data_IF_108273366548
#
_entry.id   IF_108273366548
#
_cell.length_a   1.000
_cell.length_b   1.000
_cell.length_c   1.000
_cell.angle_alpha   90.00
_cell.angle_beta   90.00
_cell.angle_gamma   90.00
#
_symmetry.space_group_name_H-M   'P 1'
#
loop_
_entity.id
_entity.type
_entity.pdbx_description
1 polymer ?
#
# COMPACT_ATOMS: atom_id res chain seq x y z
N UNK A 1 12.88 3.81 -17.84
CA UNK A 1 12.32 2.47 -17.19
C UNK A 1 13.08 1.99 -16.21
N UNK A 2 12.81 2.07 -15.00
CA UNK A 2 13.56 1.41 -13.64
C UNK A 2 13.82 0.01 -14.20
N UNK A 3 15.06 -1.00 -14.31
CA UNK A 3 14.46 -2.14 -13.80
C UNK A 3 14.25 -3.26 -12.57
N UNK A 4 13.15 -3.66 -13.00
CA UNK A 4 12.83 -4.55 -11.34
C UNK A 4 14.36 -5.39 -10.98
N UNK A 5 14.26 -5.04 -9.77
CA UNK A 5 15.32 -5.68 -9.16
C UNK A 5 15.45 -7.51 -9.58
N UNK A 6 16.07 -8.26 -9.56
CA UNK A 6 16.23 -9.80 -10.40
C UNK A 6 15.76 -10.22 -8.80
N UNK A 7 15.89 -10.12 -8.08
CA UNK A 7 15.16 -10.21 -6.60
C UNK A 7 13.48 -10.90 -7.01
N UNK A 8 12.84 -9.84 -8.01
CA UNK A 8 11.02 -10.03 -8.25
C UNK A 8 11.17 -11.03 -9.20
N UNK A 9 12.00 -11.50 -10.05
CA UNK A 9 12.23 -12.42 -11.50
C UNK A 9 11.86 -13.56 -10.85
N UNK A 10 12.95 -14.03 -9.50
CA UNK A 10 12.78 -15.33 -9.46
C UNK A 10 11.58 -16.36 -8.78
N UNK A 11 10.91 -15.37 -8.17
CA UNK A 11 9.94 -15.72 -6.99
C UNK A 11 8.24 -15.92 -7.61
N UNK A 12 8.31 -15.73 -8.92
CA UNK A 12 7.14 -15.63 -9.95
C UNK A 12 6.04 -14.46 -8.91
N UNK A 13 4.79 -14.18 -8.58
CA UNK A 13 3.69 -12.98 -8.43
C UNK A 13 3.99 -12.94 -7.29
N UNK A 14 4.46 -11.95 -6.71
CA UNK A 14 4.81 -10.78 -5.63
C UNK A 14 3.09 -10.57 -4.83
N UNK A 15 3.49 -10.08 -4.27
CA UNK A 15 2.05 -9.00 -3.07
C UNK A 15 3.02 -7.80 -3.62
N UNK A 16 1.81 -7.13 -3.68
CA UNK A 16 2.18 -5.06 -4.19
C UNK A 16 1.22 -4.63 -2.86
N UNK A 17 2.37 -3.48 -2.32
CA UNK A 17 2.23 -2.92 -1.48
C UNK A 17 2.24 -0.94 -1.43
N UNK A 18 1.56 -0.52 -1.27
CA UNK A 18 1.61 1.11 -1.69
C UNK A 18 2.44 1.92 -0.71
N UNK A 19 3.33 1.29 0.48
CA UNK A 19 3.62 2.07 0.98
C UNK A 19 4.86 1.39 1.67
N UNK A 20 6.09 1.93 2.72
CA UNK A 20 7.23 1.63 2.91
C UNK A 20 6.87 2.07 4.43
N UNK A 21 7.94 1.59 5.42
CA UNK A 21 8.43 2.12 6.72
C UNK A 21 8.06 0.53 7.78
N UNK A 22 8.60 1.08 8.66
CA UNK A 22 8.90 0.21 9.69
C UNK A 22 7.90 -0.50 10.35
N UNK A 23 6.56 0.52 10.55
CA UNK A 23 5.48 -0.11 10.45
C UNK A 23 4.62 -1.28 10.00
N UNK A 24 5.21 -0.83 8.83
CA UNK A 24 4.54 -1.68 7.40
C UNK A 24 5.50 -3.24 7.92
N UNK A 25 6.73 -3.10 8.30
CA UNK A 25 7.90 -4.32 8.45
C UNK A 25 7.13 -5.02 9.35
N UNK A 26 6.97 -4.12 10.99
CA UNK A 26 6.28 -4.98 11.57
C UNK A 26 5.17 -5.77 11.72
N UNK A 27 4.04 -4.85 11.05
CA UNK A 27 2.60 -5.52 10.99
C UNK A 27 2.53 -7.12 9.70
N UNK A 28 3.42 -6.57 8.91
CA UNK A 28 4.11 -8.31 8.15
C UNK A 28 4.62 -9.23 9.02
N UNK A 29 5.56 -9.03 9.62
CA UNK A 29 6.26 -9.66 10.67
C UNK A 29 4.74 -10.55 11.36
N UNK A 30 3.95 -9.98 12.33
CA UNK A 30 3.07 -10.62 12.89
C UNK A 30 1.78 -10.71 12.21
N UNK A 31 1.56 -10.89 10.95
CA UNK A 31 0.65 -11.38 10.00
C UNK A 31 1.12 -12.41 9.88
N UNK A 32 2.68 -13.02 9.69
CA UNK A 32 2.51 -13.92 8.95
C UNK A 32 3.50 -13.71 7.50
N UNK A 33 3.44 -12.75 7.41
CA UNK A 33 3.92 -12.12 5.76
C UNK A 33 4.87 -12.01 5.37
N UNK A 34 5.98 -12.84 4.87
CA UNK A 34 7.30 -12.72 4.67
C UNK A 34 6.78 -11.79 3.52
N UNK A 35 8.10 -10.43 4.17
CA UNK A 35 8.39 -9.45 3.97
C UNK A 35 9.47 -9.59 1.98
N UNK A 36 10.15 -10.52 1.45
CA UNK A 36 10.50 -10.94 0.84
C UNK A 36 9.58 -11.76 -0.56
N UNK A 37 8.29 -11.91 -0.38
CA UNK A 37 7.26 -12.18 -0.94
C UNK A 37 6.49 -11.02 -1.14
N UNK A 38 6.39 -9.70 -0.98
CA UNK A 38 6.09 -8.54 -1.00
C UNK A 38 6.75 -7.63 -1.47
N UNK A 39 6.01 -6.88 -2.71
CA UNK A 39 6.87 -5.87 -3.91
C UNK A 39 6.06 -4.48 -2.68
N UNK A 40 7.03 -3.58 -2.62
CA UNK A 40 6.60 -2.23 -1.52
C UNK A 40 6.91 -1.07 -2.63
N UNK A 41 5.53 -0.28 -3.28
CA UNK A 41 6.15 1.40 -3.75
C UNK A 41 5.13 2.06 -3.29
N UNK A 42 5.26 3.25 -4.48
CA UNK A 42 4.67 4.31 -3.81
C UNK A 42 3.50 4.53 -4.68
N UNK A 43 2.01 5.03 -5.03
CA UNK A 43 1.01 4.99 -5.76
C UNK A 43 1.56 6.26 -5.97
N UNK A 44 1.81 7.21 -5.67
CA UNK A 44 2.80 8.48 -6.72
C UNK A 44 3.93 8.86 -6.25
N UNK A 45 4.24 8.15 -7.44
CA UNK A 45 6.12 8.36 -7.40
C UNK A 45 6.75 9.71 -7.22
N UNK A 46 5.67 10.79 -7.05
CA UNK A 46 6.57 12.37 -6.76
C UNK A 46 6.50 12.54 -6.09
N UNK A 47 7.31 12.90 -5.40
CA UNK A 47 7.45 13.82 -4.00
C UNK A 47 7.02 15.06 -4.14
N UNK A 48 5.59 15.55 -3.54
CA UNK A 48 4.87 16.64 -3.24
C UNK A 48 5.29 17.63 -2.06
N UNK A 49 5.75 18.78 -2.16
CA UNK A 49 6.50 19.49 -0.77
C UNK A 49 6.42 20.99 -1.00
N UNK A 50 5.83 21.59 -0.02
CA UNK A 50 5.88 22.85 0.12
C UNK A 50 7.30 23.38 1.25
N UNK A 51 8.26 24.09 0.77
CA UNK A 51 9.62 25.07 1.30
C UNK A 51 8.72 26.03 2.48
N UNK A 52 10.03 25.13 3.94
CA UNK A 52 9.46 25.60 5.02
C UNK A 52 10.44 26.63 5.80
N UNK A 53 10.98 27.13 5.25
CA UNK A 53 12.64 27.00 6.09
C UNK A 53 13.65 26.17 5.49
N UNK A 54 14.50 25.79 5.82
CA UNK A 54 15.31 24.49 5.59
C UNK A 54 14.50 23.35 5.11
N UNK A 55 13.22 22.70 5.98
CA UNK A 55 12.25 21.52 5.99
C UNK A 55 11.49 21.71 5.00
N UNK A 56 11.49 20.37 4.01
CA UNK A 56 10.31 20.64 3.34
C UNK A 56 8.98 19.27 3.91
N UNK A 57 8.04 19.98 4.11
CA UNK A 57 6.85 19.48 4.12
C UNK A 57 5.97 18.85 3.32
N UNK A 58 5.45 17.46 3.84
CA UNK A 58 5.01 16.62 3.00
C UNK A 58 3.57 17.01 2.53
N UNK A 59 3.45 17.29 1.39
CA UNK A 59 1.71 17.61 0.67
C UNK A 59 1.12 16.75 0.24
N UNK A 60 -0.13 16.06 0.49
CA UNK A 60 -0.91 14.95 -0.11
C UNK A 60 -1.15 15.44 -1.08
N UNK A 61 -1.19 14.78 -2.41
CA UNK A 61 -1.66 14.63 -3.61
C UNK A 61 -3.01 15.31 -3.89
N UNK A 62 -3.03 15.79 -4.91
CA UNK A 62 -4.64 16.02 -5.41
C UNK A 62 -4.90 15.17 -6.81
N UNK A 63 -5.75 15.02 -6.84
CA UNK A 63 -6.87 14.07 -7.87
C UNK A 63 -5.77 14.10 -9.20
N UNK A 64 -5.48 15.05 -9.91
CA UNK A 64 -4.77 15.66 -11.37
C UNK A 64 -3.23 15.01 -11.28
N UNK A 65 -2.76 14.98 -9.79
CA UNK A 65 -1.40 13.97 -9.70
C UNK A 65 -1.38 12.90 -9.58
N UNK A 66 -2.39 12.44 -8.87
CA UNK A 66 -2.63 10.99 -9.27
C UNK A 66 -3.03 10.45 -10.03
N UNK A 67 -3.78 11.03 -11.27
CA UNK A 67 -3.75 10.97 -12.30
C UNK A 67 -2.88 10.56 -12.81
N UNK A 68 -1.78 11.77 -12.92
CA UNK A 68 -0.75 11.42 -14.07
C UNK A 68 0.21 10.84 -13.91
N UNK A 69 0.23 9.86 -12.61
CA UNK A 69 1.41 8.94 -12.00
C UNK A 69 0.84 7.67 -12.24
N UNK A 70 -0.40 7.50 -12.68
CA UNK A 70 -1.31 6.21 -12.54
C UNK A 70 -0.94 5.49 -13.62
N UNK A 71 -0.21 6.08 -14.71
CA UNK A 71 0.48 5.05 -16.00
C UNK A 71 1.75 4.37 -15.28
N UNK A 72 2.44 4.65 -14.74
CA UNK A 72 3.62 4.34 -13.59
C UNK A 72 3.06 2.86 -12.90
N UNK A 73 2.12 3.44 -12.24
CA UNK A 73 1.57 2.16 -11.20
C UNK A 73 0.89 1.07 -12.20
N UNK A 74 -0.09 1.17 -13.41
CA UNK A 74 -0.67 0.17 -14.02
C UNK A 74 0.82 -0.41 -14.61
N UNK A 75 2.33 0.22 -15.05
CA UNK A 75 3.01 -0.60 -15.33
C UNK A 75 3.61 -1.55 -14.84
N UNK A 76 3.40 -1.06 -13.44
CA UNK A 76 4.58 -1.85 -12.20
C UNK A 76 3.45 -2.81 -12.18
N UNK A 77 2.18 -2.99 -11.91
CA UNK A 77 0.87 -3.64 -11.81
C UNK A 77 0.84 -4.92 -13.04
N UNK A 78 1.52 -4.55 -14.20
CA UNK A 78 1.77 -5.63 -15.58
C UNK A 78 2.86 -6.07 -15.49
N UNK A 79 3.88 -5.64 -15.02
CA UNK A 79 5.58 -6.52 -14.67
C UNK A 79 5.26 -7.35 -13.86
N UNK A 80 4.85 -6.70 -12.53
CA UNK A 80 4.86 -7.38 -11.10
C UNK A 80 3.56 -8.95 -11.27
N UNK A 81 2.64 -8.17 -12.10
CA UNK A 81 1.52 -9.31 -12.00
C UNK A 81 1.05 -10.01 -10.34
N UNK A 82 0.82 -9.27 -9.67
CA UNK A 82 0.68 -9.89 -8.42
C UNK A 82 -0.42 -10.18 -8.29
N UNK A 83 -0.88 -11.08 -7.26
CA UNK A 83 -1.95 -11.97 -7.18
C UNK A 83 -2.80 -11.12 -6.18
N UNK A 84 -2.11 -10.32 -5.50
CA UNK A 84 -2.83 -9.17 -4.53
C UNK A 84 -2.15 -7.85 -4.72
N UNK A 85 -2.73 -6.89 -4.79
CA UNK A 85 -2.42 -5.63 -4.67
C UNK A 85 -2.99 -4.74 -3.38
N UNK A 86 -2.08 -4.29 -2.39
CA UNK A 86 -2.80 -3.67 -1.20
C UNK A 86 -2.73 -2.35 -1.51
N UNK A 87 -3.70 -2.05 -1.41
CA UNK A 87 -3.72 -0.32 -1.05
C UNK A 87 -4.16 0.47 -0.05
N UNK A 88 -2.80 0.88 0.58
CA UNK A 88 -3.02 1.97 2.11
C UNK A 88 -2.92 3.03 2.09
N UNK A 89 -4.07 3.65 2.62
CA UNK A 89 -3.91 4.66 2.56
C UNK A 89 -5.47 5.64 1.08
N UNK A 90 -6.45 6.33 1.53
CA UNK A 90 -6.66 7.12 0.37
C UNK A 90 -6.49 7.65 -0.79
N UNK A 91 -4.97 8.40 -0.49
CA UNK A 91 -4.40 7.98 -2.25
C UNK A 91 -3.90 6.92 -2.95
N UNK A 92 -3.44 6.02 -2.09
CA UNK A 92 -3.04 4.34 -2.96
C UNK A 92 -4.40 3.64 -3.06
N UNK A 93 -5.51 3.82 -2.45
CA UNK A 93 -6.65 3.22 -2.75
C UNK A 93 -7.39 4.24 -4.25
N UNK A 94 -7.40 5.42 -4.19
CA UNK A 94 -7.49 6.58 -5.49
C UNK A 94 -7.28 6.07 -6.40
N UNK A 95 -5.42 5.58 -6.23
CA UNK A 95 -4.46 5.61 -7.66
C UNK A 95 -4.99 3.90 -8.30
N UNK A 96 -5.04 3.15 -7.38
CA UNK A 96 -5.43 1.68 -7.89
C UNK A 96 -7.08 1.20 -8.15
N UNK A 97 -7.80 1.90 -7.68
CA UNK A 97 -9.29 1.63 -7.93
C UNK A 97 -9.93 3.00 -9.27
N UNK A 98 -9.11 4.15 -9.19
CA UNK A 98 -9.32 5.21 -10.34
C UNK A 98 -10.12 6.04 -10.03
N UNK A 99 -11.06 5.68 -8.19
CA UNK A 99 -11.62 6.67 -7.57
C UNK A 99 -11.42 7.02 -5.83
N UNK A 100 -12.34 7.78 -5.33
CA UNK A 100 -12.08 7.80 -4.14
C UNK A 100 -13.00 6.87 -3.50
N UNK A 101 -12.71 6.16 -2.91
CA UNK A 101 -13.51 5.12 -1.92
C UNK A 101 -12.78 5.27 -0.25
N UNK A 102 -14.53 5.08 0.38
CA UNK A 102 -14.16 5.05 1.89
C UNK A 102 -13.47 3.81 2.54
N UNK A 103 -12.26 4.42 3.32
CA UNK A 103 -11.82 2.70 3.65
C UNK A 103 -12.10 1.98 4.39
N UNK A 104 -12.84 3.07 5.47
CA UNK A 104 -13.59 2.32 6.99
C UNK A 104 -14.66 1.58 6.29
N UNK A 105 -15.15 1.62 5.37
CA UNK A 105 -16.25 0.75 4.64
C UNK A 105 -16.01 -0.75 3.77
N UNK A 106 -14.60 -0.18 3.29
CA UNK A 106 -13.77 -1.34 2.08
C UNK A 106 -12.63 -2.02 2.68
N UNK A 107 -11.81 -2.30 3.58
CA UNK A 107 -11.32 -2.25 4.57
C UNK A 107 -11.73 -4.10 4.98
N UNK A 108 -10.60 -4.44 4.99
CA UNK A 108 -10.79 -6.22 5.63
C UNK A 108 -11.79 -7.00 4.76
N UNK A 109 -11.43 -6.69 3.80
CA UNK A 109 -12.14 -7.64 2.37
C UNK A 109 -11.30 -7.58 1.07
N UNK A 110 -11.25 -8.95 0.10
CA UNK A 110 -11.04 -8.93 -1.09
C UNK A 110 -11.37 -8.25 -2.01
N UNK A 111 -11.55 -7.06 -2.38
CA UNK A 111 -11.97 -7.16 -3.77
C UNK A 111 -11.64 -7.33 -5.38
N UNK A 112 -12.36 -7.83 -6.18
CA UNK A 112 -12.13 -8.29 -7.17
C UNK A 112 -11.14 -6.59 -8.28
N UNK A 113 -10.39 -7.06 -8.82
CA UNK A 113 -9.85 -5.76 -10.05
C UNK A 113 -9.83 -6.62 -10.96
N UNK A 114 -9.89 -8.02 -11.36
CA UNK A 114 -10.06 -8.69 -12.59
C UNK A 114 -8.62 -9.42 -13.01
N UNK A 115 -7.85 -8.38 -12.95
CA UNK A 115 -6.60 -8.85 -13.07
C UNK A 115 -5.73 -9.74 -12.12
N UNK A 116 -5.60 -9.09 -10.26
CA UNK A 116 -5.74 -9.41 -9.20
C UNK A 116 -6.63 -9.18 -7.91
N UNK A 117 -6.71 -9.90 -7.00
CA UNK A 117 -7.45 -9.40 -5.80
C UNK A 117 -6.78 -7.74 -5.58
N UNK A 118 -7.62 -7.45 -4.83
CA UNK A 118 -7.09 -5.73 -4.30
C UNK A 118 -7.61 -6.06 -2.33
N UNK A 119 -6.81 -5.64 -1.68
CA UNK A 119 -7.04 -4.86 -0.03
C UNK A 119 -6.73 -4.13 0.18
N UNK A 120 -7.96 -3.06 0.71
CA UNK A 120 -8.10 -2.20 0.90
C UNK A 120 -7.58 -2.05 2.97
N UNK A 121 -6.70 -1.17 2.73
CA UNK A 121 -6.53 -0.55 4.78
C UNK A 121 -5.76 0.60 4.71
N UNK A 122 -5.65 0.41 6.13
CA UNK A 122 -5.10 1.93 6.40
C UNK A 122 -3.71 2.54 5.71
N UNK A 123 -3.21 3.31 5.85
CA UNK A 123 -1.50 3.94 6.02
C UNK A 123 -0.96 3.58 7.02
N UNK A 124 -0.39 3.07 7.25
CA UNK A 124 0.54 2.73 8.77
C UNK A 124 0.64 3.51 9.99
N UNK A 125 1.40 5.20 8.76
CA UNK A 125 1.15 6.56 9.45
C UNK A 125 -0.18 6.89 10.32
N UNK A 126 -1.14 6.77 10.12
CA UNK A 126 -2.29 7.00 10.58
C UNK A 126 -2.38 6.44 11.90
N UNK A 127 -1.34 5.27 12.59
CA UNK A 127 -1.28 4.70 13.36
C UNK A 127 -0.50 5.31 14.21
N UNK A 128 0.36 6.65 14.03
CA UNK A 128 1.38 7.63 14.82
C UNK A 128 0.62 8.37 14.86
N UNK A 129 -0.65 9.18 14.69
CA UNK A 129 -1.06 10.06 14.77
C UNK A 129 -2.54 9.69 15.63
N UNK A 130 -2.76 8.56 16.08
CA UNK A 130 -3.94 8.40 17.28
C UNK A 130 -3.05 8.57 18.23
N UNK A 131 -4.09 9.52 19.38
CA UNK A 131 -3.26 9.44 20.90
C UNK A 131 -3.73 8.70 21.81
N UNK A 132 -4.84 8.48 22.05
CA UNK A 132 -5.39 7.32 22.95
C UNK A 132 -4.57 5.60 22.24
N UNK A 133 -3.28 5.43 23.92
CA UNK A 133 -2.89 4.37 23.01
C UNK A 133 -3.70 2.84 23.02
N UNK A 134 -4.98 3.19 23.67
CA UNK A 134 -5.95 1.93 23.67
C UNK A 134 -6.42 1.83 22.11
N UNK A 135 -6.73 2.85 21.97
CA UNK A 135 -7.04 3.01 20.08
C UNK A 135 -5.83 2.69 19.12
N UNK A 136 -5.18 3.07 19.55
CA UNK A 136 -3.86 2.90 18.56
C UNK A 136 -3.59 1.47 18.91
N UNK A 137 -3.29 0.74 19.72
CA UNK A 137 -3.27 -0.64 19.35
C UNK A 137 -4.37 -1.49 19.11
N UNK A 138 -5.45 -1.09 19.69
CA UNK A 138 -6.93 -2.01 18.35
C UNK A 138 -6.70 -1.77 17.20
N UNK A 139 -6.60 -0.69 16.93
CA UNK A 139 -6.54 -0.18 15.28
C UNK A 139 -4.93 -0.78 14.73
N UNK A 140 -4.24 -1.05 15.20
CA UNK A 140 -2.87 -1.52 14.88
C UNK A 140 -3.49 -3.20 15.06
N UNK A 141 -3.93 -3.98 15.93
CA UNK A 141 -4.42 -4.87 15.61
C UNK A 141 -5.10 -5.33 14.57
N UNK A 142 -6.28 -4.45 14.29
CA UNK A 142 -6.93 -4.74 12.98
C UNK A 142 -6.63 -4.33 11.79
N UNK A 143 -4.97 -3.81 11.69
CA UNK A 143 -4.11 -3.54 10.38
C UNK A 143 -3.59 -4.79 10.05
N UNK A 144 -3.31 -5.55 11.13
CA UNK A 144 -2.68 -6.75 10.99
C UNK A 144 -3.42 -7.93 10.88
N UNK A 145 -4.53 -7.87 10.95
CA UNK A 145 -5.96 -8.49 11.01
C UNK A 145 -6.08 -8.21 9.47
N UNK A 146 -6.00 -7.26 8.50
CA UNK A 146 -6.47 -7.19 6.97
C UNK A 146 -5.38 -7.68 6.37
N UNK A 147 -3.69 -7.45 6.96
CA UNK A 147 -2.54 -8.19 6.25
C UNK A 147 -3.00 -10.01 6.33
N UNK A 148 -3.41 -10.80 7.46
CA UNK A 148 -4.06 -11.50 6.98
C UNK A 148 -4.53 -12.01 6.02
N UNK A 149 -5.43 -11.45 5.67
CA UNK A 149 -6.22 -11.52 4.31
C UNK A 149 -5.27 -12.05 3.33
N UNK A 150 -3.80 -11.63 3.61
CA UNK A 150 -2.69 -12.12 2.44
C UNK A 150 -2.21 -13.22 2.59
N UNK A 151 -2.38 -13.91 3.17
CA UNK A 151 -1.83 -15.46 3.75
C UNK A 151 -2.44 -16.55 2.48
N UNK A 152 -3.40 -16.73 2.11
CA UNK A 152 -3.52 -17.45 0.91
C UNK A 152 -2.91 -17.78 -0.45
N UNK A 153 -2.76 -16.15 -0.30
CA UNK A 153 -1.33 -15.53 -1.33
C UNK A 153 -0.17 -16.19 -1.46
N UNK A 154 0.18 -16.42 -0.48
CA UNK A 154 1.99 -16.90 -0.39
C UNK A 154 2.37 -18.41 -0.94
N UNK A 155 1.56 -19.14 -0.64
CA UNK A 155 1.84 -20.32 -1.51
C UNK A 155 2.51 -20.86 -2.52
#
# INVERSE_FOLDING_TARGET
MASLPDSLMRFGPQIWVTVTGLKLNEALQEAGVERQKVYVTNAVKHFKYVPRGKIRLHQKPVTVEIKACRQWLERELDVVQPKVAVAMGATAVQSLFGKAMPINKNRGRLIDLGSCQALITIHPSYLLRIQEEADAQAEYARFVSDLKLLLPFLG
#
